data_IF_316958359116
#
_entry.id   IF_316958359116
#
_cell.length_a   1.000
_cell.length_b   1.000
_cell.length_c   1.000
_cell.angle_alpha   90.00
_cell.angle_beta   90.00
_cell.angle_gamma   90.00
#
_symmetry.space_group_name_H-M   'P 1'
#
loop_
_entity.id
_entity.type
_entity.pdbx_description
1 polymer ?
#
# COMPACT_ATOMS: atom_id res chain seq x y z
N UNK A 1 -23.70 -13.78 -99.70
CA UNK A 1 -23.23 -14.99 -100.38
C UNK A 1 -23.27 -15.15 -99.11
N UNK A 2 -23.95 -16.82 -99.16
CA UNK A 2 -23.32 -18.07 -97.54
C UNK A 2 -23.43 -17.58 -96.57
N UNK A 3 -24.62 -17.81 -95.67
CA UNK A 3 -25.95 -18.85 -95.38
C UNK A 3 -24.45 -19.94 -94.67
N UNK A 4 -24.28 -20.56 -93.11
CA UNK A 4 -24.85 -21.65 -92.48
C UNK A 4 -25.84 -21.13 -91.38
N UNK A 5 -26.20 -22.63 -90.84
CA UNK A 5 -27.24 -22.60 -89.93
C UNK A 5 -26.61 -23.28 -88.39
N UNK A 6 -26.81 -23.32 -87.06
CA UNK A 6 -27.19 -24.07 -86.54
C UNK A 6 -26.03 -25.22 -86.09
N UNK A 7 -26.51 -25.73 -84.59
CA UNK A 7 -26.82 -26.70 -83.57
C UNK A 7 -25.28 -27.17 -83.29
N UNK A 8 -25.38 -27.78 -81.88
CA UNK A 8 -25.52 -28.72 -81.02
C UNK A 8 -24.59 -28.86 -80.13
N UNK A 9 -25.26 -28.54 -78.65
CA UNK A 9 -24.87 -28.76 -77.29
C UNK A 9 -23.66 -29.90 -76.93
N UNK A 10 -23.07 -29.60 -76.02
CA UNK A 10 -23.44 -30.15 -74.70
C UNK A 10 -22.88 -30.18 -73.35
N UNK A 11 -23.26 -30.27 -72.23
CA UNK A 11 -22.89 -30.08 -70.59
C UNK A 11 -21.76 -30.89 -70.30
N UNK A 12 -20.41 -30.56 -69.89
CA UNK A 12 -19.99 -30.82 -68.70
C UNK A 12 -18.85 -29.35 -67.62
N UNK A 13 -19.06 -28.69 -66.16
CA UNK A 13 -19.02 -29.50 -65.36
C UNK A 13 -17.78 -29.13 -64.64
N UNK A 14 -17.97 -28.99 -63.43
CA UNK A 14 -16.62 -28.39 -62.06
C UNK A 14 -16.15 -26.73 -61.90
N UNK A 15 -16.49 -26.29 -61.17
CA UNK A 15 -15.02 -26.20 -59.93
C UNK A 15 -14.54 -24.76 -59.87
N UNK A 16 -14.67 -23.78 -58.95
CA UNK A 16 -13.36 -23.01 -58.21
C UNK A 16 -12.96 -21.93 -58.21
N UNK A 17 -13.91 -20.95 -57.40
CA UNK A 17 -13.52 -19.80 -56.58
C UNK A 17 -12.54 -19.43 -56.81
N UNK A 18 -12.85 -17.64 -56.72
CA UNK A 18 -12.39 -16.67 -55.49
C UNK A 18 -12.66 -15.45 -55.95
N UNK A 19 -13.77 -15.09 -55.20
CA UNK A 19 -13.54 -13.54 -54.51
C UNK A 19 -13.22 -13.14 -54.21
N UNK A 20 -12.05 -12.05 -53.84
CA UNK A 20 -11.53 -11.67 -52.96
C UNK A 20 -12.60 -10.11 -52.52
N UNK A 21 -13.95 -9.58 -51.73
CA UNK A 21 -13.96 -8.18 -51.60
C UNK A 21 -13.73 -8.21 -49.99
N UNK A 22 -12.73 -7.31 -50.42
CA UNK A 22 -12.59 -6.18 -49.23
C UNK A 22 -13.71 -6.14 -48.19
N UNK A 23 -14.09 -6.25 -47.59
CA UNK A 23 -15.08 -5.91 -46.41
C UNK A 23 -13.82 -5.37 -45.32
N UNK A 24 -13.81 -3.71 -44.51
CA UNK A 24 -12.64 -3.63 -44.15
C UNK A 24 -13.84 -3.65 -42.50
N UNK A 25 -12.99 -4.67 -41.57
CA UNK A 25 -13.34 -4.81 -40.26
C UNK A 25 -12.38 -4.27 -39.61
N UNK A 26 -12.68 -3.14 -39.11
CA UNK A 26 -12.29 -2.54 -38.07
C UNK A 26 -11.97 -3.53 -36.70
N UNK A 27 -10.66 -3.71 -36.65
CA UNK A 27 -10.00 -4.71 -35.58
C UNK A 27 -10.61 -3.67 -34.74
N UNK A 28 -10.88 -3.47 -33.23
CA UNK A 28 -10.89 -3.27 -32.46
C UNK A 28 -10.18 -3.68 -31.84
N UNK A 29 -8.97 -3.45 -32.09
CA UNK A 29 -7.59 -3.47 -31.00
C UNK A 29 -8.57 -2.79 -29.60
N UNK A 30 -9.10 -4.04 -28.83
CA UNK A 30 -8.90 -3.74 -27.22
C UNK A 30 -7.39 -3.69 -26.81
N UNK A 31 -7.36 -2.89 -26.51
CA UNK A 31 -5.92 -2.47 -25.83
C UNK A 31 -6.38 -3.39 -23.92
N UNK A 32 -5.88 -4.80 -24.01
CA UNK A 32 -5.38 -5.29 -23.21
C UNK A 32 -4.53 -4.22 -22.08
N UNK A 33 -5.74 -3.79 -21.15
CA UNK A 33 -5.04 -2.82 -19.88
C UNK A 33 -4.06 -4.05 -19.64
N UNK A 34 -3.24 -4.67 -19.57
CA UNK A 34 -2.41 -5.47 -19.21
C UNK A 34 -1.55 -5.33 -17.54
N UNK A 35 -2.40 -4.50 -17.03
CA UNK A 35 -2.28 -4.48 -15.45
C UNK A 35 -2.22 -5.79 -14.86
N UNK A 36 -1.31 -6.83 -15.46
CA UNK A 36 -1.35 -8.23 -14.68
C UNK A 36 -1.91 -8.25 -13.01
N UNK A 37 -2.37 -9.08 -13.40
CA UNK A 37 -3.28 -9.16 -11.39
C UNK A 37 -2.22 -9.84 -11.01
N UNK A 38 -1.52 -10.54 -11.55
CA UNK A 38 -0.29 -11.62 -11.30
C UNK A 38 0.29 -11.08 -10.11
N UNK A 39 0.59 -11.66 -9.03
CA UNK A 39 1.53 -11.15 -8.32
C UNK A 39 2.79 -10.90 -8.69
N UNK A 40 3.86 -10.29 -7.22
CA UNK A 40 4.82 -10.30 -8.26
C UNK A 40 5.85 -10.34 -6.89
N UNK A 41 6.61 -10.93 -6.86
CA UNK A 41 7.30 -11.65 -5.35
C UNK A 41 8.86 -10.77 -5.92
N UNK A 42 9.13 -9.89 -4.84
CA UNK A 42 10.09 -8.91 -4.30
C UNK A 42 11.51 -9.86 -3.69
N UNK A 43 12.53 -10.38 -4.25
CA UNK A 43 13.85 -11.13 -3.50
C UNK A 43 14.90 -9.86 -3.57
N UNK A 44 15.27 -9.75 -2.62
CA UNK A 44 16.72 -9.38 -1.72
C UNK A 44 17.86 -9.87 -2.88
N UNK A 45 18.66 -9.12 -3.23
CA UNK A 45 20.16 -9.66 -3.88
C UNK A 45 20.90 -10.49 -2.98
N UNK A 46 21.06 -10.42 -2.00
CA UNK A 46 22.03 -10.67 -0.65
C UNK A 46 21.62 -12.10 -0.23
N UNK A 47 20.73 -12.58 -0.59
CA UNK A 47 20.04 -14.09 -0.47
C UNK A 47 20.86 -14.90 -1.11
N UNK A 48 21.34 -16.02 -0.74
CA UNK A 48 21.71 -17.49 -1.35
C UNK A 48 20.87 -18.01 -2.40
N UNK A 49 21.40 -18.69 -3.08
CA UNK A 49 20.18 -19.67 -3.78
C UNK A 49 19.61 -20.22 -3.01
N UNK A 50 20.04 -21.18 -2.02
CA UNK A 50 18.74 -21.95 -1.48
C UNK A 50 17.68 -21.04 -0.52
N UNK A 51 18.65 -20.20 0.42
CA UNK A 51 17.68 -18.95 0.82
C UNK A 51 16.81 -17.84 -0.03
N UNK A 52 17.10 -17.93 -1.14
CA UNK A 52 16.23 -17.39 -2.35
C UNK A 52 14.96 -18.53 -2.49
N UNK A 53 14.95 -19.66 -3.02
CA UNK A 53 14.09 -20.46 -3.14
C UNK A 53 13.05 -20.96 -1.49
N UNK A 54 13.41 -20.76 -0.63
CA UNK A 54 12.71 -20.96 0.10
C UNK A 54 12.30 -19.45 1.47
N UNK A 55 12.55 -18.12 0.40
CA UNK A 55 12.04 -17.60 0.39
C UNK A 55 11.14 -17.40 -0.16
N UNK A 56 11.08 -17.75 -1.99
CA UNK A 56 9.90 -17.81 -2.69
C UNK A 56 8.68 -19.04 -1.88
N UNK A 57 9.13 -19.85 -1.58
CA UNK A 57 8.28 -20.74 -0.98
C UNK A 57 7.24 -20.39 -0.23
N UNK A 58 8.02 -19.95 1.04
CA UNK A 58 7.29 -19.04 2.39
C UNK A 58 6.51 -17.85 1.90
N UNK A 59 6.29 -17.15 0.65
CA UNK A 59 5.97 -15.81 0.10
C UNK A 59 4.81 -16.39 -0.65
N UNK A 60 5.11 -17.61 -1.61
CA UNK A 60 4.20 -17.67 -2.46
C UNK A 60 2.86 -18.62 -1.35
N UNK A 61 3.41 -19.46 -0.50
CA UNK A 61 2.40 -20.45 0.25
C UNK A 61 1.12 -20.56 0.13
N UNK A 62 0.53 -18.38 0.17
CA UNK A 62 -0.79 -17.99 0.27
C UNK A 62 -1.39 -17.47 -1.05
N UNK A 63 -0.72 -17.88 -2.12
CA UNK A 63 -1.35 -17.73 -3.76
C UNK A 63 -2.00 -19.27 -3.74
N UNK A 64 -3.69 -18.65 -4.70
CA UNK A 64 -4.09 -19.54 -5.41
C UNK A 64 -3.53 -20.46 -6.46
N UNK A 65 -2.50 -20.25 -6.91
CA UNK A 65 -1.48 -20.63 -7.95
C UNK A 65 -0.22 -20.20 -7.44
N UNK A 66 0.59 -20.94 -6.55
CA UNK A 66 1.40 -20.83 -6.44
C UNK A 66 2.86 -20.75 -7.37
N UNK A 67 2.42 -21.06 -9.02
CA UNK A 67 3.56 -20.60 -10.23
C UNK A 67 3.56 -19.60 -10.76
N UNK A 68 2.09 -19.04 -10.34
CA UNK A 68 1.77 -18.03 -11.32
C UNK A 68 2.46 -16.81 -10.39
N UNK A 69 3.39 -16.55 -10.69
CA UNK A 69 4.08 -14.88 -9.86
C UNK A 69 4.45 -14.48 -11.14
N UNK A 70 5.25 -13.41 -11.09
CA UNK A 70 6.92 -12.42 -11.25
C UNK A 70 7.51 -12.30 -10.06
N UNK A 71 8.79 -12.13 -10.22
CA UNK A 71 9.84 -11.73 -9.69
C UNK A 71 10.47 -10.69 -10.11
N UNK A 72 10.57 -9.47 -8.78
CA UNK A 72 12.14 -8.81 -9.14
C UNK A 72 13.18 -8.54 -8.33
N UNK A 73 13.95 -8.39 -8.47
CA UNK A 73 14.92 -8.57 -7.42
C UNK A 73 15.44 -7.00 -7.02
N UNK A 74 16.04 -6.74 -5.41
CA UNK A 74 15.56 -5.69 -4.60
C UNK A 74 17.55 -6.11 -4.43
N UNK A 75 18.15 -4.51 -5.31
CA UNK A 75 19.42 -4.52 -4.66
C UNK A 75 19.81 -2.94 -3.62
N UNK A 76 20.81 -2.68 -3.67
CA UNK A 76 21.62 -1.62 -3.01
C UNK A 76 20.64 -0.25 -3.53
N UNK A 77 21.10 -0.19 -5.10
CA UNK A 77 20.22 1.01 -5.85
C UNK A 77 18.63 1.33 -5.56
N UNK A 78 18.42 0.02 -5.25
CA UNK A 78 17.29 -0.12 -5.12
C UNK A 78 16.60 0.58 -3.31
N UNK A 79 17.44 0.66 -2.93
CA UNK A 79 17.41 0.91 -1.39
C UNK A 79 17.62 2.53 -1.53
N UNK A 80 18.40 2.72 -2.27
CA UNK A 80 19.18 3.96 -2.86
C UNK A 80 18.15 4.92 -3.37
N UNK A 81 17.82 4.10 -4.35
CA UNK A 81 16.04 4.96 -5.34
C UNK A 81 15.29 5.21 -3.88
N UNK A 82 14.55 4.51 -3.81
CA UNK A 82 13.75 4.87 -2.59
C UNK A 82 13.79 5.21 -0.97
N UNK A 83 14.64 4.82 -0.80
CA UNK A 83 14.59 5.05 0.78
C UNK A 83 15.66 6.42 0.98
N UNK A 84 16.82 6.48 0.32
CA UNK A 84 17.88 7.75 0.47
C UNK A 84 16.94 8.97 0.73
N UNK A 85 15.53 9.51 -0.25
CA UNK A 85 14.97 10.43 -0.48
C UNK A 85 14.38 10.93 0.97
N UNK A 86 14.31 9.91 2.03
CA UNK A 86 13.65 9.85 3.17
C UNK A 86 14.25 10.10 4.18
N UNK A 87 15.88 10.42 3.75
CA UNK A 87 16.99 10.87 4.86
C UNK A 87 17.88 9.23 5.42
N UNK A 88 17.52 7.93 5.00
CA UNK A 88 17.96 6.71 4.95
C UNK A 88 19.44 7.35 4.48
N UNK A 89 20.32 6.46 5.08
CA UNK A 89 21.75 6.55 4.21
C UNK A 89 22.30 4.88 4.09
N UNK A 90 21.71 4.17 2.78
CA UNK A 90 21.97 3.39 1.85
C UNK A 90 23.04 3.63 0.95
N UNK A 91 23.83 2.71 0.33
CA UNK A 91 25.00 2.83 -0.79
C UNK A 91 23.80 1.31 -1.82
N UNK A 92 24.35 1.89 -3.04
CA UNK A 92 24.54 0.72 -3.78
C UNK A 92 25.25 -0.68 -3.23
N UNK A 93 26.30 -0.89 -2.33
CA UNK A 93 26.90 -2.17 -1.83
C UNK A 93 26.17 -2.39 -0.54
N UNK A 94 25.30 -1.92 0.02
CA UNK A 94 24.22 -2.24 0.81
C UNK A 94 23.61 -3.21 0.05
N UNK A 95 22.93 -4.44 1.65
CA UNK A 95 22.98 -5.30 1.39
C UNK A 95 21.32 -6.15 1.57
N UNK A 96 20.71 -6.58 1.08
CA UNK A 96 19.11 -6.98 0.70
C UNK A 96 18.83 -8.45 1.19
N UNK A 97 18.47 -8.56 2.57
CA UNK A 97 18.00 -9.90 2.93
C UNK A 97 16.35 -10.28 2.63
N UNK A 98 15.35 -9.40 3.19
CA UNK A 98 14.01 -8.78 3.36
C UNK A 98 13.39 -8.66 2.43
N UNK A 99 12.11 -9.42 1.53
CA UNK A 99 12.12 -9.48 0.63
C UNK A 99 10.41 -9.66 0.95
N UNK A 100 9.40 -9.50 -0.33
CA UNK A 100 7.80 -8.89 0.22
C UNK A 100 7.40 -9.15 -1.06
N UNK A 101 6.26 -10.27 -1.48
CA UNK A 101 5.19 -10.68 -2.12
C UNK A 101 3.82 -9.68 -2.25
N UNK A 102 3.67 -8.87 -3.45
CA UNK A 102 2.20 -7.97 -3.49
C UNK A 102 1.62 -8.38 -4.45
N UNK A 103 0.28 -8.73 -3.82
CA UNK A 103 -0.81 -9.19 -4.74
C UNK A 103 -1.76 -8.29 -5.33
N UNK A 104 -2.66 -7.55 -6.26
CA UNK A 104 -3.32 -7.07 -6.31
C UNK A 104 -5.05 -7.72 -5.99
N UNK A 105 -5.18 -6.87 -5.29
CA UNK A 105 -6.88 -7.18 -4.64
C UNK A 105 -8.14 -6.58 -5.48
N UNK A 106 -9.76 -7.29 -5.39
CA UNK A 106 -10.81 -6.19 -5.62
C UNK A 106 -10.75 -5.19 -4.67
N UNK A 107 -11.28 -4.06 -5.51
CA UNK A 107 -11.44 -3.38 -4.92
C UNK A 107 -12.20 -2.87 -3.87
N UNK A 108 -11.88 -2.38 -2.85
CA UNK A 108 -12.46 -2.03 -1.05
C UNK A 108 -11.87 -2.84 -0.02
N UNK A 109 -11.17 -4.21 -1.21
CA UNK A 109 -10.56 -5.13 0.27
C UNK A 109 -9.47 -4.31 1.31
N UNK A 110 -8.99 -3.31 0.68
CA UNK A 110 -8.01 -2.19 1.89
C UNK A 110 -6.45 -2.86 1.86
N UNK A 111 -5.89 -2.90 2.65
CA UNK A 111 -4.28 -3.42 2.74
C UNK A 111 -4.32 -4.45 3.81
N UNK A 112 -3.79 -5.25 3.15
CA UNK A 112 -3.65 -6.57 4.12
C UNK A 112 -2.22 -6.62 4.42
N UNK A 113 -1.45 -6.78 5.45
CA UNK A 113 0.01 -7.01 5.39
C UNK A 113 -0.01 -8.23 6.83
N UNK A 114 1.20 -8.84 6.22
CA UNK A 114 1.38 -9.54 7.08
C UNK A 114 2.96 -10.74 7.21
N UNK A 115 3.76 -10.41 8.03
CA UNK A 115 5.16 -10.65 8.29
C UNK A 115 4.84 -12.18 8.35
N UNK A 116 5.35 -12.76 7.33
CA UNK A 116 5.99 -14.52 7.66
C UNK A 116 6.96 -15.36 8.29
N UNK A 117 6.56 -15.99 8.94
CA UNK A 117 7.98 -16.77 9.42
C UNK A 117 9.06 -17.37 8.77
N UNK A 118 9.99 -17.60 8.32
CA UNK A 118 11.04 -18.25 7.40
C UNK A 118 11.57 -19.20 8.43
N UNK A 119 11.04 -20.55 8.28
CA UNK A 119 12.15 -21.42 8.84
C UNK A 119 11.49 -21.82 10.32
N UNK A 120 10.19 -20.98 10.58
CA UNK A 120 9.95 -21.20 11.64
C UNK A 120 9.93 -19.54 12.69
N UNK A 121 10.70 -18.80 12.31
CA UNK A 121 11.44 -17.37 12.86
C UNK A 121 10.70 -16.28 12.44
N UNK A 122 10.11 -15.27 12.54
CA UNK A 122 10.18 -14.06 12.68
C UNK A 122 11.76 -13.42 12.30
N UNK A 123 11.84 -13.29 11.04
CA UNK A 123 13.07 -12.15 11.30
C UNK A 123 13.08 -10.84 10.81
N UNK A 124 12.04 -10.16 11.10
CA UNK A 124 11.90 -8.94 10.76
C UNK A 124 11.72 -8.26 12.22
N UNK A 125 12.99 -7.57 12.31
CA UNK A 125 12.69 -7.32 13.67
C UNK A 125 12.92 -5.80 14.56
N UNK A 126 12.23 -4.75 13.34
CA UNK A 126 11.97 -3.83 13.54
C UNK A 126 10.55 -2.73 13.38
N UNK A 127 10.79 -3.49 11.84
CA UNK A 127 9.26 -2.80 11.01
C UNK A 127 7.68 -3.49 11.53
N UNK A 128 7.00 -3.32 12.01
CA UNK A 128 5.57 -4.08 12.17
C UNK A 128 4.64 -3.57 11.30
N UNK A 129 4.02 -4.79 11.31
CA UNK A 129 3.04 -5.24 9.83
C UNK A 129 1.89 -3.78 9.87
N UNK A 130 1.82 -3.23 10.72
CA UNK A 130 0.85 -2.29 10.61
C UNK A 130 1.32 -0.48 10.38
N UNK A 131 2.71 -0.74 10.71
CA UNK A 131 3.31 0.45 10.07
C UNK A 131 3.76 0.58 8.44
N UNK A 132 4.01 -0.77 8.10
CA UNK A 132 3.65 -1.45 6.29
C UNK A 132 2.87 -0.57 5.77
N UNK A 133 1.54 -0.81 6.56
CA UNK A 133 0.27 -1.00 6.25
C UNK A 133 0.06 0.89 6.29
N UNK A 134 0.53 1.34 7.13
CA UNK A 134 0.08 2.89 6.98
C UNK A 134 1.24 3.70 5.91
N UNK A 135 2.25 3.00 5.74
CA UNK A 135 3.48 3.28 4.60
C UNK A 135 3.25 3.19 3.23
N UNK A 136 2.13 2.32 3.38
CA UNK A 136 1.60 1.53 1.99
C UNK A 136 0.24 2.50 1.42
N UNK A 137 -0.66 3.18 2.52
CA UNK A 137 -1.35 3.69 2.29
C UNK A 137 -0.85 5.29 1.78
N UNK A 138 0.23 5.40 2.35
CA UNK A 138 0.88 7.01 2.15
C UNK A 138 1.30 7.00 0.86
N UNK A 139 1.86 5.91 0.28
CA UNK A 139 2.51 5.68 -0.75
C UNK A 139 1.69 5.64 -1.80
N UNK A 140 0.40 5.93 -1.77
CA UNK A 140 -0.83 5.24 -2.48
C UNK A 140 -0.86 4.36 -2.96
N UNK A 141 -0.22 2.80 -2.19
CA UNK A 141 -0.92 2.04 -2.70
C UNK A 141 -2.52 1.95 -1.76
N UNK A 142 -3.24 0.67 -3.02
CA UNK A 142 -4.83 0.77 -2.41
C UNK A 142 -5.15 -0.90 -2.96
N UNK A 143 -6.03 -1.95 -1.86
CA UNK A 143 -6.46 -2.87 -2.57
C UNK A 143 -5.44 -3.71 -2.83
N UNK A 144 -4.69 -4.34 -1.46
CA UNK A 144 -3.37 -5.19 -1.89
C UNK A 144 -3.37 -6.01 -0.81
N UNK A 145 -3.00 -6.85 -1.16
CA UNK A 145 -2.14 -8.33 -0.08
C UNK A 145 -0.91 -8.13 0.17
N UNK A 146 -0.35 -8.12 1.19
CA UNK A 146 1.27 -7.65 1.18
C UNK A 146 1.99 -9.13 1.98
N UNK A 147 2.74 -9.82 1.41
CA UNK A 147 3.48 -10.83 2.70
C UNK A 147 5.00 -10.11 2.48
N UNK A 148 5.32 -10.16 3.81
CA UNK A 148 6.90 -10.08 4.08
C UNK A 148 7.70 -10.80 5.01
N UNK A 149 8.60 -11.36 4.46
CA UNK A 149 9.72 -12.14 4.85
C UNK A 149 11.01 -12.14 4.87
N UNK A 150 11.59 -12.65 5.92
CA UNK A 150 13.39 -12.63 5.58
C UNK A 150 13.97 -13.65 6.12
N UNK A 151 15.21 -13.94 5.21
CA UNK A 151 16.28 -15.10 5.31
C UNK A 151 17.00 -14.95 6.70
N UNK A 152 17.03 -13.75 7.14
CA UNK A 152 18.15 -13.56 8.16
C UNK A 152 17.43 -12.52 9.18
N UNK A 153 17.71 -12.69 10.39
CA UNK A 153 17.39 -10.74 11.16
C UNK A 153 18.01 -9.85 10.63
N UNK A 154 16.75 -8.60 10.23
CA UNK A 154 16.91 -7.65 9.45
C UNK A 154 15.98 -6.55 9.45
N UNK A 155 16.01 -5.66 9.81
CA UNK A 155 14.99 -3.87 9.80
C UNK A 155 13.83 -4.50 9.13
N UNK A 156 13.51 -4.73 7.80
CA UNK A 156 12.53 -4.77 7.03
C UNK A 156 12.74 -4.32 5.68
N UNK A 157 13.81 -3.36 5.89
CA UNK A 157 13.78 -1.93 4.74
C UNK A 157 13.77 -2.52 3.34
N UNK A 158 14.29 -3.41 2.97
CA UNK A 158 14.91 -3.94 1.62
C UNK A 158 13.07 -4.58 0.92
N UNK A 159 12.27 -5.05 2.04
CA UNK A 159 10.83 -5.46 1.84
C UNK A 159 10.36 -4.37 1.41
N UNK A 160 10.02 -2.96 2.03
CA UNK A 160 9.64 -2.07 1.72
C UNK A 160 10.11 -1.32 0.69
N UNK A 161 11.32 -1.37 -0.32
CA UNK A 161 12.01 -1.19 -0.98
C UNK A 161 11.37 -2.02 -2.19
N UNK A 162 10.97 -3.01 -2.20
CA UNK A 162 10.34 -3.88 -3.08
C UNK A 162 9.06 -3.48 -3.54
N UNK A 163 8.56 -3.35 -1.97
CA UNK A 163 6.99 -3.53 -2.39
C UNK A 163 7.38 -1.99 -3.40
N UNK A 164 7.65 -1.22 -3.09
CA UNK A 164 7.32 0.17 -4.02
C UNK A 164 8.41 -0.30 -5.31
N UNK A 165 9.01 -1.09 -5.62
CA UNK A 165 9.99 -1.10 -7.26
C UNK A 165 8.64 -2.45 -7.62
N UNK A 166 7.86 -3.24 -6.98
CA UNK A 166 6.83 -3.91 -7.76
C UNK A 166 6.07 -2.96 -7.74
N UNK A 167 5.12 -2.13 -6.58
CA UNK A 167 4.31 -1.46 -7.65
C UNK A 167 4.31 -0.61 -8.24
N UNK A 168 5.55 0.17 -8.43
CA UNK A 168 5.90 0.90 -9.53
C UNK A 168 6.06 -0.01 -11.31
N UNK A 169 6.23 -1.20 -11.02
CA UNK A 169 6.65 -1.86 -11.85
C UNK A 169 5.13 -2.62 -12.83
N UNK A 170 3.92 -2.69 -11.85
CA UNK A 170 3.01 -2.97 -12.34
C UNK A 170 2.07 -1.62 -13.01
N UNK A 171 2.78 -0.86 -13.81
CA UNK A 171 1.74 0.90 -14.39
C UNK A 171 1.38 1.98 -13.53
N UNK A 172 1.38 1.72 -12.62
CA UNK A 172 1.25 2.30 -11.39
C UNK A 172 2.52 3.35 -11.12
N UNK A 173 2.39 4.69 -11.38
CA UNK A 173 3.57 5.87 -11.62
C UNK A 173 3.48 5.74 -9.73
N UNK A 174 4.45 5.36 -8.96
CA UNK A 174 3.95 5.88 -7.89
C UNK A 174 5.22 7.33 -7.51
N UNK A 175 4.08 8.40 -7.00
CA UNK A 175 4.48 9.42 -6.71
C UNK A 175 6.07 9.74 -5.59
N UNK A 176 6.77 10.39 -6.25
CA UNK A 176 7.82 10.41 -5.40
C UNK A 176 7.97 11.12 -3.73
N UNK A 177 7.14 11.83 -3.63
CA UNK A 177 6.91 12.49 -2.68
C UNK A 177 5.84 11.79 -1.69
N UNK A 178 4.96 11.06 -2.73
CA UNK A 178 4.06 10.46 -1.47
C UNK A 178 5.19 9.25 -1.14
N UNK A 179 6.01 8.85 -1.95
CA UNK A 179 6.94 7.43 -1.55
C UNK A 179 7.93 7.95 -0.28
N UNK A 180 8.99 9.40 -0.14
CA UNK A 180 9.54 9.90 0.90
C UNK A 180 8.44 10.24 2.33
N UNK A 181 7.19 10.47 1.87
CA UNK A 181 6.32 10.70 2.85
C UNK A 181 5.84 9.48 3.48
N UNK A 182 5.85 8.08 2.90
CA UNK A 182 5.61 6.85 3.35
C UNK A 182 6.69 5.98 4.10
N UNK A 183 7.81 6.51 3.83
CA UNK A 183 9.09 5.97 4.25
C UNK A 183 9.35 7.24 5.86
N UNK A 184 9.63 8.36 5.64
CA UNK A 184 9.22 8.94 6.68
C UNK A 184 8.13 8.47 7.54
N UNK A 185 6.69 8.04 7.48
CA UNK A 185 6.31 7.40 8.34
C UNK A 185 6.93 6.32 8.82
N UNK A 186 6.91 5.37 8.07
CA UNK A 186 7.42 4.13 9.05
C UNK A 186 9.05 4.10 9.92
N UNK A 187 10.03 5.38 9.39
CA UNK A 187 11.30 5.75 9.84
C UNK A 187 10.56 6.07 11.38
N UNK A 188 9.73 7.10 11.39
CA UNK A 188 9.23 7.63 12.54
C UNK A 188 8.20 6.52 13.44
N UNK A 189 7.54 5.85 13.24
CA UNK A 189 6.81 5.10 13.63
C UNK A 189 7.65 3.97 14.20
N UNK A 190 8.68 3.36 13.79
CA UNK A 190 9.33 2.40 13.88
C UNK A 190 10.06 2.77 14.96
N UNK A 191 10.62 4.00 14.96
CA UNK A 191 11.78 5.00 16.00
C UNK A 191 10.79 5.00 17.07
N UNK A 192 9.53 5.62 16.95
CA UNK A 192 8.65 5.52 18.50
C UNK A 192 8.24 4.48 18.99
N UNK A 193 8.27 3.21 17.97
CA UNK A 193 7.94 2.26 18.66
C UNK A 193 8.75 1.52 19.88
N UNK A 194 10.15 1.69 18.91
CA UNK A 194 11.46 1.02 19.95
C UNK A 194 11.88 1.62 20.49
N UNK A 195 11.55 3.25 20.87
CA UNK A 195 11.96 3.91 21.86
C UNK A 195 10.67 4.10 23.28
N UNK A 196 10.09 2.95 22.72
CA UNK A 196 8.65 2.65 23.95
C UNK A 196 8.34 0.97 23.93
N UNK A 197 9.04 0.54 23.55
CA UNK A 197 8.78 -1.45 23.97
C UNK A 197 9.23 -1.82 24.71
N UNK A 198 7.93 -2.44 25.36
CA UNK A 198 8.20 -2.87 26.71
C UNK A 198 7.14 -1.83 27.93
N UNK A 199 7.29 -0.80 27.68
CA UNK A 199 6.18 0.25 28.13
C UNK A 199 5.46 0.03 28.48
N UNK A 200 4.69 -0.08 29.95
CA UNK A 200 3.29 -0.41 30.16
C UNK A 200 2.46 1.16 29.52
N UNK A 201 1.44 0.46 28.96
CA UNK A 201 0.07 1.54 28.47
C UNK A 201 0.69 1.72 26.38
N UNK A 202 1.72 1.29 26.31
CA UNK A 202 2.21 1.20 24.56
C UNK A 202 1.91 -0.33 24.18
N UNK A 203 1.43 0.22 22.76
CA UNK A 203 1.36 -1.11 21.79
C UNK A 203 1.37 -0.48 20.63
N UNK A 204 2.64 -1.34 19.25
CA UNK A 204 2.25 -0.57 18.49
C UNK A 204 0.79 -0.90 17.51
N UNK A 205 -0.26 -0.94 18.13
CA UNK A 205 -1.42 -1.35 17.32
C UNK A 205 -2.15 0.51 17.76
N UNK A 206 -1.92 0.43 18.99
CA UNK A 206 -2.35 1.80 19.38
C UNK A 206 -1.94 3.10 18.78
N UNK A 207 -0.40 3.20 18.57
CA UNK A 207 0.32 4.37 17.70
C UNK A 207 0.08 4.36 16.42
N UNK A 208 -0.37 2.82 15.68
CA UNK A 208 -0.19 3.26 14.07
C UNK A 208 -2.05 3.16 14.32
N UNK A 209 -3.08 3.26 14.84
CA UNK A 209 -4.16 2.97 14.94
C UNK A 209 -4.40 4.67 15.00
N UNK A 210 -3.66 5.63 16.01
CA UNK A 210 -3.72 6.67 16.44
C UNK A 210 -3.65 7.87 14.98
N UNK A 211 -2.31 7.49 14.29
CA UNK A 211 -1.88 8.01 12.52
C UNK A 211 -2.69 7.17 11.74
N UNK A 212 -3.63 6.20 11.61
CA UNK A 212 -4.29 6.24 10.89
C UNK A 212 -5.66 7.24 10.75
N UNK A 213 -6.25 7.10 12.18
CA UNK A 213 -6.87 7.73 12.45
C UNK A 213 -7.17 9.61 12.48
N UNK A 214 -5.77 10.36 12.57
CA UNK A 214 -5.46 11.32 11.63
C UNK A 214 -5.89 10.92 10.42
N UNK A 215 -5.11 10.32 9.72
CA UNK A 215 -4.85 10.47 8.26
C UNK A 215 -6.63 10.35 7.63
N UNK A 216 -7.07 9.97 8.89
CA UNK A 216 -8.68 9.85 8.13
C UNK A 216 -9.28 11.25 8.43
N UNK A 217 -9.06 11.50 9.54
CA UNK A 217 -9.83 12.86 9.91
C UNK A 217 -8.88 14.02 8.66
N UNK A 218 -7.79 14.08 8.63
CA UNK A 218 -7.35 15.22 7.16
C UNK A 218 -7.85 15.07 6.01
N UNK A 219 -7.94 13.74 5.42
CA UNK A 219 -8.83 13.35 4.56
C UNK A 219 -9.74 13.54 4.24
N UNK A 220 -10.62 14.26 5.29
CA UNK A 220 -12.21 14.21 5.43
C UNK A 220 -12.38 16.03 5.52
N UNK A 221 -11.11 16.46 5.37
CA UNK A 221 -10.94 17.78 6.00
C UNK A 221 -10.35 18.45 4.15
N UNK A 222 -9.58 17.54 3.54
CA UNK A 222 -8.52 17.79 1.84
C UNK A 222 -7.53 17.96 2.63
N UNK A 223 -7.14 18.87 1.40
CA UNK A 223 -5.18 19.12 1.19
C UNK A 223 -5.40 20.64 1.87
N UNK A 224 -6.31 20.95 2.44
CA UNK A 224 -6.87 22.26 3.23
C UNK A 224 -6.23 22.10 4.62
N UNK A 225 -6.01 21.14 4.80
CA UNK A 225 -5.66 21.19 6.81
C UNK A 225 -4.38 21.98 6.74
N UNK A 226 -4.66 22.73 7.97
CA UNK A 226 -3.40 23.46 8.51
C UNK A 226 -2.48 22.59 9.40
N UNK A 227 -1.29 23.33 9.75
CA UNK A 227 -0.41 22.74 10.41
C UNK A 227 -1.33 22.65 11.98
N UNK A 228 -1.89 24.42 12.47
CA UNK A 228 -2.87 23.79 13.53
C UNK A 228 -3.50 22.93 13.53
N UNK A 229 -4.39 22.57 12.26
CA UNK A 229 -5.81 21.52 12.81
C UNK A 229 -4.75 20.61 12.42
N UNK A 230 -3.66 19.74 12.56
CA UNK A 230 -2.90 18.67 12.04
C UNK A 230 -2.39 18.69 13.87
N UNK A 231 -1.90 19.15 14.40
CA UNK A 231 -1.42 19.65 15.69
C UNK A 231 -2.46 18.66 16.65
N UNK A 232 -3.88 19.92 16.70
CA UNK A 232 -5.35 19.53 17.34
C UNK A 232 -5.32 17.67 16.70
N UNK A 233 -5.47 17.38 15.84
CA UNK A 233 -6.17 15.71 15.17
C UNK A 233 -5.16 14.65 15.88
N UNK A 234 -3.43 15.45 16.24
CA UNK A 234 -2.87 14.54 16.75
C UNK A 234 -3.25 14.22 18.02
N UNK A 235 -3.21 15.35 18.56
CA UNK A 235 -3.47 15.55 20.08
C UNK A 235 -4.71 14.59 20.31
N UNK A 236 -6.00 14.62 19.95
CA UNK A 236 -6.88 13.99 20.59
C UNK A 236 -6.82 12.37 20.02
N UNK A 237 -6.15 12.33 18.94
CA UNK A 237 -5.96 10.49 17.94
C UNK A 237 -5.08 9.98 19.43
N UNK A 238 -3.72 10.68 19.66
CA UNK A 238 -3.10 10.47 20.81
C UNK A 238 -3.84 9.94 22.09
N UNK A 239 -4.93 10.68 22.94
CA UNK A 239 -5.51 10.63 23.63
C UNK A 239 -6.68 9.24 23.97
N UNK A 240 -7.43 9.60 22.17
CA UNK A 240 -8.59 8.51 22.09
C UNK A 240 -7.68 6.81 21.93
N UNK A 241 -6.46 6.99 21.58
CA UNK A 241 -5.64 5.75 22.01
C UNK A 241 -5.04 5.53 22.98
N UNK A 242 -5.50 6.28 24.16
CA UNK A 242 -4.98 6.10 25.51
C UNK A 242 -3.22 6.42 25.72
N UNK A 243 -2.92 7.17 24.78
CA UNK A 243 -1.08 7.26 24.62
C UNK A 243 -0.35 8.62 25.57
N UNK A 244 -1.52 9.11 26.02
CA UNK A 244 -1.32 10.66 26.26
C UNK A 244 0.03 10.32 26.97
N UNK A 245 -0.03 9.66 28.25
CA UNK A 245 1.07 9.67 29.00
C UNK A 245 2.01 8.82 28.68
N UNK A 246 1.87 7.95 27.38
CA UNK A 246 3.49 7.28 26.85
C UNK A 246 4.27 7.87 26.29
N UNK A 247 3.39 8.76 24.94
CA UNK A 247 4.19 9.16 23.73
C UNK A 247 4.53 10.68 24.30
N UNK A 248 6.02 11.27 24.13
CA UNK A 248 6.41 12.77 24.65
C UNK A 248 6.29 13.77 23.56
N UNK A 249 6.57 14.57 24.13
CA UNK A 249 6.25 16.02 23.22
C UNK A 249 7.15 15.96 21.98
N UNK A 250 8.29 15.69 22.18
CA UNK A 250 9.20 15.30 20.90
C UNK A 250 8.52 14.50 20.16
N UNK A 251 7.63 13.23 20.53
CA UNK A 251 7.31 12.07 20.04
C UNK A 251 5.78 12.64 18.58
N UNK A 252 5.18 13.33 19.48
CA UNK A 252 4.07 13.95 19.11
C UNK A 252 4.70 15.18 18.10
N UNK A 253 5.86 15.87 18.14
CA UNK A 253 6.01 16.71 17.10
C UNK A 253 6.31 16.06 16.25
N UNK A 254 6.69 14.81 16.37
CA UNK A 254 7.77 13.92 15.09
C UNK A 254 6.20 13.62 14.52
N UNK A 255 5.08 13.21 14.72
CA UNK A 255 3.94 12.74 14.32
C UNK A 255 3.39 13.76 13.62
N UNK A 256 3.30 14.95 14.21
CA UNK A 256 2.54 16.26 13.46
C UNK A 256 3.63 16.63 11.99
N UNK A 257 4.23 16.36 12.43
CA UNK A 257 5.77 17.05 11.19
C UNK A 257 5.60 15.91 10.13
N UNK A 258 5.43 14.45 10.73
CA UNK A 258 5.05 13.43 9.69
C UNK A 258 3.84 13.72 8.73
N UNK A 259 2.62 13.77 9.28
CA UNK A 259 1.08 14.30 8.95
C UNK A 259 1.53 15.18 8.34
N UNK A 260 2.05 16.54 8.82
CA UNK A 260 2.37 17.81 7.57
C UNK A 260 3.35 17.20 6.18
N UNK A 261 4.31 16.29 6.18
CA UNK A 261 4.53 15.82 5.19
C UNK A 261 3.93 15.11 4.25
N UNK A 262 2.92 14.15 4.72
CA UNK A 262 1.67 13.40 4.06
C UNK A 262 1.15 14.16 3.39
N UNK A 263 0.46 15.30 4.11
CA UNK A 263 -0.23 16.15 3.45
C UNK A 263 0.55 17.11 2.31
N UNK A 264 1.19 17.14 2.22
CA UNK A 264 2.79 18.02 1.51
C UNK A 264 2.72 17.05 0.34
N UNK A 265 2.89 15.41 0.49
CA UNK A 265 3.19 14.91 -0.76
C UNK A 265 2.11 14.67 -1.83
N UNK A 266 0.93 15.62 -1.40
CA UNK A 266 -0.39 15.07 -1.96
C UNK A 266 -1.17 13.71 -2.06
N UNK A 267 -0.82 13.29 -0.74
CA UNK A 267 -0.88 11.68 -0.85
C UNK A 267 -2.94 12.01 -0.42
N UNK A 268 -3.35 13.39 0.52
CA UNK A 268 -4.72 12.86 0.18
C UNK A 268 -5.15 13.94 -0.44
N UNK A 269 -5.21 14.17 -1.65
CA UNK A 269 -6.23 14.23 -2.87
C UNK A 269 -6.35 12.84 -3.74
N UNK A 270 -5.84 11.59 -3.44
CA UNK A 270 -6.52 11.11 -3.97
C UNK A 270 -7.82 9.74 -3.14
N UNK A 271 -8.77 10.06 -4.23
CA UNK A 271 -9.92 9.26 -3.61
C UNK A 271 -9.48 7.85 -2.78
N UNK A 272 -8.70 7.02 -3.03
CA UNK A 272 -8.60 5.91 -2.57
C UNK A 272 -7.89 6.06 -1.23
N UNK A 273 -6.85 7.14 -1.00
CA UNK A 273 -6.54 7.76 0.22
C UNK A 273 -7.48 7.52 1.16
N UNK A 274 -8.33 8.84 0.64
CA UNK A 274 -10.03 8.91 1.93
C UNK A 274 -10.47 7.49 2.19
N UNK A 275 -10.74 6.63 1.32
CA UNK A 275 -11.30 5.54 1.46
C UNK A 275 -10.55 4.82 2.34
N UNK A 276 -9.42 4.28 2.52
CA UNK A 276 -8.71 3.34 2.65
C UNK A 276 -8.09 3.92 4.16
N UNK A 277 -8.26 5.09 4.32
CA UNK A 277 -7.31 5.39 5.77
C UNK A 277 -8.82 5.12 6.75
N UNK A 278 -9.97 4.83 6.71
CA UNK A 278 -10.97 4.32 7.36
C UNK A 278 -11.11 3.03 7.56
N UNK A 279 -10.84 1.92 6.62
CA UNK A 279 -10.10 0.86 6.07
C UNK A 279 -9.34 -0.18 7.40
N UNK A 280 -8.29 1.23 6.99
CA UNK A 280 -7.16 0.56 7.39
C UNK A 280 -6.95 0.83 9.01
N UNK A 281 -7.66 1.80 9.52
CA UNK A 281 -8.31 2.10 11.01
C UNK A 281 -9.12 0.98 11.47
N UNK A 282 -9.96 0.83 11.18
CA UNK A 282 -10.72 -0.62 11.09
C UNK A 282 -9.98 -1.98 11.29
N UNK A 283 -8.76 -2.37 10.13
CA UNK A 283 -8.46 -2.96 10.39
C UNK A 283 -7.11 -3.30 11.32
N UNK A 284 -6.64 -2.31 11.64
CA UNK A 284 -5.82 -2.28 12.87
C UNK A 284 -6.60 -2.64 14.31
N UNK A 285 -8.16 -1.77 14.05
CA UNK A 285 -8.95 -2.27 15.47
C UNK A 285 -9.67 -3.69 15.55
N UNK A 286 -9.78 -4.31 14.97
CA UNK A 286 -10.25 -5.75 14.13
C UNK A 286 -8.86 -6.74 14.80
N UNK A 287 -7.75 -6.36 14.46
CA UNK A 287 -6.55 -7.19 14.21
C UNK A 287 -6.37 -7.24 16.11
N UNK A 288 -5.73 -6.28 16.48
CA UNK A 288 -6.11 -6.04 18.08
C UNK A 288 -7.59 -5.43 19.17
N UNK A 289 -8.34 -6.13 18.61
CA UNK A 289 -9.88 -6.44 19.31
C UNK A 289 -9.22 -6.47 20.67
N UNK A 290 -8.72 -7.19 21.30
CA UNK A 290 -8.46 -7.39 22.85
C UNK A 290 -7.76 -5.73 23.69
N UNK A 291 -7.06 -5.74 22.47
CA UNK A 291 -6.67 -4.04 23.11
C UNK A 291 -7.61 -3.24 23.19
N UNK A 292 -8.51 -2.85 21.36
CA UNK A 292 -9.11 -1.79 21.77
C UNK A 292 -10.43 -2.22 22.53
N UNK A 293 -11.50 -3.37 22.84
CA UNK A 293 -12.08 -3.45 23.45
C UNK A 293 -11.78 -3.19 24.94
N UNK A 294 -10.70 -3.07 25.89
CA UNK A 294 -10.13 -2.55 26.75
C UNK A 294 -10.31 -0.67 26.77
N UNK A 295 -10.16 -0.39 25.36
CA UNK A 295 -10.46 1.15 25.47
C UNK A 295 -11.65 1.58 25.42
N UNK A 296 -12.60 0.12 24.73
CA UNK A 296 -13.70 0.91 24.26
C UNK A 296 -14.95 0.17 25.82
N UNK A 297 -14.64 0.90 26.45
CA UNK A 297 -15.57 1.32 28.02
C UNK A 297 -16.34 2.86 27.73
N UNK A 298 -17.45 2.71 28.52
CA UNK A 298 -18.87 3.70 28.11
C UNK A 298 -18.00 5.08 28.41
N UNK A 299 -17.03 5.17 29.48
CA UNK A 299 -16.59 6.28 29.81
C UNK A 299 -15.23 7.02 29.02
N UNK A 300 -14.76 5.88 28.10
CA UNK A 300 -13.89 5.89 26.88
C UNK A 300 -14.68 6.31 25.49
N UNK A 301 -15.57 5.69 25.22
CA UNK A 301 -16.40 5.72 23.97
C UNK A 301 -17.80 6.81 24.36
N UNK A 302 -17.26 7.59 25.65
CA UNK A 302 -17.94 9.01 25.75
C UNK A 302 -16.91 10.37 24.90
N UNK A 303 -15.99 9.69 25.94
CA UNK A 303 -14.66 10.54 25.64
C UNK A 303 -14.12 10.65 23.92
N UNK A 304 -13.94 9.49 23.38
CA UNK A 304 -14.20 9.64 21.84
C UNK A 304 -14.78 9.82 21.01
N UNK A 305 -15.95 10.00 21.55
CA UNK A 305 -17.76 10.41 20.99
C UNK A 305 -17.67 11.76 20.85
N UNK A 306 -17.12 12.45 22.03
CA UNK A 306 -17.14 13.89 22.27
C UNK A 306 -15.97 14.28 21.66
N UNK A 307 -14.89 13.43 21.35
CA UNK A 307 -13.27 14.06 21.04
C UNK A 307 -13.80 13.92 19.43
N UNK A 308 -14.57 12.84 18.86
CA UNK A 308 -14.73 12.44 17.48
C UNK A 308 -15.68 13.59 17.11
N UNK A 309 -16.88 13.98 18.00
CA UNK A 309 -17.94 14.98 17.71
C UNK A 309 -17.30 16.38 17.47
N UNK A 310 -16.33 16.62 18.30
CA UNK A 310 -15.31 17.83 18.30
C UNK A 310 -14.58 17.75 17.31
N UNK A 311 -13.95 16.72 16.55
CA UNK A 311 -13.53 16.89 15.61
C UNK A 311 -14.16 17.15 13.88
N UNK A 312 -15.43 16.94 14.23
CA UNK A 312 -16.59 16.88 13.17
C UNK A 312 -17.43 17.95 13.32
N UNK A 313 -17.36 18.90 14.37
CA UNK A 313 -18.02 19.69 14.77
C UNK A 313 -17.18 20.67 14.73
N UNK A 314 -15.70 20.73 15.00
CA UNK A 314 -14.59 21.69 14.38
C UNK A 314 -14.61 21.66 12.85
N UNK A 315 -14.51 20.49 12.04
CA UNK A 315 -14.71 20.77 10.58
C UNK A 315 -15.77 21.37 10.07
N UNK A 316 -16.95 21.03 10.71
CA UNK A 316 -18.14 21.44 9.78
C UNK A 316 -18.43 22.88 10.95
N UNK A 317 -17.90 23.23 11.34
CA UNK A 317 -17.99 24.93 11.71
C UNK A 317 -17.38 25.82 10.72
N UNK A 318 -15.93 25.29 10.41
CA UNK A 318 -14.88 26.06 9.45
C UNK A 318 -15.54 25.91 8.35
N UNK A 319 -16.24 24.58 7.82
CA UNK A 319 -16.96 24.36 6.37
C UNK A 319 -18.40 25.52 5.76
N UNK A 320 -19.25 25.62 7.25
CA UNK A 320 -20.37 26.76 7.33
C UNK A 320 -19.31 27.85 7.13
N UNK A 321 -18.25 28.35 7.55
CA UNK A 321 -17.72 29.61 8.23
C UNK A 321 -16.86 30.39 6.63
N UNK A 322 -16.48 29.39 5.92
CA UNK A 322 -15.98 29.56 4.49
C UNK A 322 -17.21 29.39 3.70
N UNK A 323 -18.20 28.81 3.39
CA UNK A 323 -18.83 28.82 2.51
C UNK A 323 -20.23 28.90 2.66
N UNK A 324 -20.92 29.02 3.55
CA UNK A 324 -22.00 29.45 3.92
C UNK A 324 -22.23 30.64 4.41
#
# INVERSE_FOLDING_TARGET
MHKQRHFKFKWVGLLATLLISFAGWQLTSHADDSSSDTPIVTLGSSLTSSQKQGTIDTLTASLDDSSNYQTLTVNGDTLVKYLNPSGESFTSSSGVWSSAMIQKTSSGSGINVKILDYNGSNNITTITANQYKNAALTAGIADANIYITSATPIDGSGALAGIYAAYAKNGNSLNTKQVSAAQNELSTLSGITQANKGKSGYTDAQLNNAVAGAKQAMAKKGSNVTKSEITTIVNNQITNNNLTNVITNNQKTQIINLLVKIRDSGALNSSSFKTQASSLMKNIQSNAKGIFSKLNTQENQNALQKVWSSITNFFSSIFKSIFG
#
